data_IF_869257501993
#
_entry.id   IF_869257501993
#
_cell.length_a   1.000
_cell.length_b   1.000
_cell.length_c   1.000
_cell.angle_alpha   90.00
_cell.angle_beta   90.00
_cell.angle_gamma   90.00
#
_symmetry.space_group_name_H-M   'P 1'
#
loop_
_entity.id
_entity.type
_entity.pdbx_description
1 polymer ?
#
# COMPACT_ATOMS: atom_id res chain seq x y z
N UNK A 1 -21.52 7.83 57.24
CA UNK A 1 -20.75 7.06 56.48
C UNK A 1 -21.11 6.66 55.28
N UNK A 2 -22.41 6.23 55.35
CA UNK A 2 -23.12 4.96 54.24
C UNK A 2 -23.22 5.99 52.93
N UNK A 3 -23.94 7.74 53.18
CA UNK A 3 -24.04 8.38 52.06
C UNK A 3 -23.33 8.96 51.39
N UNK A 4 -21.79 8.92 51.98
CA UNK A 4 -20.70 9.66 51.03
C UNK A 4 -20.23 8.27 49.76
N UNK A 5 -20.83 6.94 50.28
CA UNK A 5 -20.17 5.67 49.65
C UNK A 5 -21.14 5.59 48.57
N UNK A 6 -22.65 5.44 48.31
CA UNK A 6 -23.13 5.84 47.52
C UNK A 6 -23.19 6.89 46.29
N UNK A 7 -22.80 8.01 47.00
CA UNK A 7 -22.59 9.23 46.61
C UNK A 7 -21.07 8.89 45.42
N UNK A 8 -20.27 8.10 45.57
CA UNK A 8 -18.90 8.33 45.05
C UNK A 8 -19.32 6.80 44.27
N UNK A 9 -19.72 6.06 44.67
CA UNK A 9 -20.52 4.69 43.43
C UNK A 9 -21.89 5.49 42.32
N UNK A 10 -22.62 6.08 42.91
CA UNK A 10 -23.27 7.20 41.26
C UNK A 10 -22.54 8.08 40.38
N UNK A 11 -21.35 8.73 40.70
CA UNK A 11 -20.16 9.20 40.03
C UNK A 11 -19.56 8.33 39.43
N UNK A 12 -19.37 7.19 40.09
CA UNK A 12 -18.46 5.81 39.15
C UNK A 12 -19.05 5.14 38.26
N UNK A 13 -20.94 5.11 38.44
CA UNK A 13 -21.65 4.60 37.46
C UNK A 13 -21.67 5.67 36.23
N UNK A 14 -21.90 7.21 36.48
CA UNK A 14 -21.88 8.14 35.50
C UNK A 14 -20.87 8.27 34.64
N UNK A 15 -19.17 7.64 35.13
CA UNK A 15 -18.08 7.67 34.33
C UNK A 15 -18.08 6.62 33.64
N UNK A 16 -18.81 5.60 33.42
CA UNK A 16 -19.11 3.98 32.61
C UNK A 16 -19.81 4.63 31.18
N UNK A 17 -20.66 5.97 31.43
CA UNK A 17 -21.88 6.23 30.32
C UNK A 17 -20.77 7.26 29.49
N UNK A 18 -19.67 7.65 29.54
CA UNK A 18 -19.18 8.56 28.91
C UNK A 18 -19.16 7.52 27.30
N UNK A 19 -19.38 8.15 25.68
CA UNK A 19 -19.68 8.02 25.05
C UNK A 19 -18.17 8.22 24.62
N UNK A 20 -16.87 6.92 24.50
CA UNK A 20 -16.15 7.83 24.02
C UNK A 20 -15.82 7.35 22.66
N UNK A 21 -15.67 8.53 21.64
CA UNK A 21 -15.67 8.83 20.09
C UNK A 21 -14.82 8.13 19.74
N UNK A 22 -14.83 7.13 19.32
CA UNK A 22 -13.19 6.23 18.73
C UNK A 22 -13.34 7.19 17.38
N UNK A 23 -12.29 7.63 17.16
CA UNK A 23 -11.82 8.12 16.15
C UNK A 23 -11.72 7.20 14.83
N UNK A 24 -12.13 7.07 14.20
CA UNK A 24 -11.85 6.03 12.79
C UNK A 24 -10.70 6.80 12.09
N UNK A 25 -9.38 6.58 11.51
CA UNK A 25 -8.20 7.19 11.35
C UNK A 25 -8.78 7.66 9.59
N UNK A 26 -8.40 8.52 9.67
CA UNK A 26 -9.59 9.04 8.00
C UNK A 26 -8.33 9.24 7.25
N UNK A 27 -7.01 8.31 7.03
CA UNK A 27 -6.38 8.39 6.27
C UNK A 27 -6.75 7.61 5.10
N UNK A 28 -8.12 7.29 4.82
CA UNK A 28 -8.53 6.62 4.14
C UNK A 28 -9.93 7.22 3.73
N UNK A 29 -10.15 8.45 3.99
CA UNK A 29 -11.40 9.05 3.69
C UNK A 29 -11.89 9.08 2.51
N UNK A 30 -10.51 9.43 1.34
CA UNK A 30 -10.61 10.19 0.21
C UNK A 30 -9.49 8.96 -0.81
N UNK A 31 -10.87 8.22 -1.82
CA UNK A 31 -10.37 7.61 -3.04
C UNK A 31 -10.15 8.05 -4.04
N UNK A 32 -9.38 8.00 -5.21
CA UNK A 32 -9.14 7.63 -6.29
C UNK A 32 -9.01 7.16 -7.03
N UNK A 33 -9.63 6.65 -8.15
CA UNK A 33 -9.43 5.69 -8.62
C UNK A 33 -9.36 5.56 -10.60
N UNK A 34 -9.19 4.39 -11.54
CA UNK A 34 -9.45 4.65 -12.60
C UNK A 34 -10.54 6.03 -13.15
N UNK A 35 -10.33 6.15 -14.50
CA UNK A 35 -11.07 7.20 -15.09
C UNK A 35 -11.79 7.81 -14.42
N UNK A 36 -10.68 8.61 -13.71
CA UNK A 36 -10.89 10.11 -13.20
C UNK A 36 -11.63 10.05 -12.00
N UNK A 37 -12.29 9.01 -11.45
CA UNK A 37 -13.10 9.01 -10.82
C UNK A 37 -12.95 8.71 -9.31
N UNK A 38 -13.54 9.07 -8.67
CA UNK A 38 -13.15 8.62 -7.10
C UNK A 38 -14.56 9.45 -5.79
N UNK A 39 -13.89 8.84 -4.74
CA UNK A 39 -15.28 8.82 -3.58
C UNK A 39 -14.10 9.89 -2.53
N UNK A 40 -15.45 10.50 -1.71
CA UNK A 40 -15.49 11.10 -0.04
C UNK A 40 -15.99 10.53 0.08
N UNK A 41 -15.67 10.16 1.74
CA UNK A 41 -16.30 9.38 2.46
C UNK A 41 -16.63 10.57 4.40
N UNK A 42 -15.90 11.49 4.36
CA UNK A 42 -15.56 12.62 5.25
C UNK A 42 -16.90 13.27 5.90
N UNK A 43 -17.63 12.85 4.74
CA UNK A 43 -19.54 13.39 5.71
C UNK A 43 -20.12 12.12 5.95
N UNK A 44 -19.71 11.21 6.20
CA UNK A 44 -20.36 9.95 6.83
C UNK A 44 -21.34 9.42 5.29
N UNK A 45 -21.03 9.96 4.26
CA UNK A 45 -21.90 9.07 2.92
C UNK A 45 -21.24 9.16 2.20
N UNK A 46 -20.57 8.09 0.76
CA UNK A 46 -19.78 8.47 0.10
C UNK A 46 -20.53 9.50 -1.08
N UNK A 47 -19.54 10.52 -1.40
CA UNK A 47 -19.45 11.55 -2.25
C UNK A 47 -18.71 11.17 -3.64
N UNK A 48 -19.03 11.50 -5.06
CA UNK A 48 -18.15 11.18 -5.94
C UNK A 48 -17.49 12.29 -5.93
N UNK A 49 -16.76 12.09 -6.70
CA UNK A 49 -15.11 13.36 -7.32
C UNK A 49 -15.03 12.83 -8.40
N UNK A 50 -14.74 14.34 -9.78
CA UNK A 50 -14.84 13.88 -10.67
C UNK A 50 -13.51 14.51 -11.21
N UNK A 51 -12.72 14.99 -10.25
CA UNK A 51 -11.57 15.87 -10.34
C UNK A 51 -10.03 15.11 -10.73
N UNK A 52 -10.19 13.67 -10.37
CA UNK A 52 -9.07 12.79 -10.50
C UNK A 52 -8.05 12.73 -11.84
N UNK A 53 -7.10 12.60 -11.61
CA UNK A 53 -6.24 12.34 -13.10
C UNK A 53 -5.60 10.88 -13.53
N UNK A 54 -6.15 10.06 -12.40
CA UNK A 54 -6.32 8.59 -12.83
C UNK A 54 -6.88 8.11 -13.90
N UNK A 55 -6.07 7.21 -14.95
CA UNK A 55 -6.67 6.84 -16.30
C UNK A 55 -6.22 5.47 -15.98
N UNK A 56 -6.55 4.56 -15.45
CA UNK A 56 -6.09 3.33 -14.96
C UNK A 56 -6.89 2.62 -14.86
N UNK A 57 -6.44 1.20 -15.50
CA UNK A 57 -7.65 0.03 -15.10
C UNK A 57 -7.90 -0.93 -14.24
N UNK A 58 -5.99 -0.80 -13.38
CA UNK A 58 -6.03 -2.07 -12.41
C UNK A 58 -5.97 -1.23 -11.35
N UNK A 59 -4.68 -1.43 -10.60
CA UNK A 59 -4.20 -0.96 -9.59
C UNK A 59 -4.07 0.61 -9.41
N UNK A 60 -4.04 1.18 -8.19
CA UNK A 60 -4.15 2.52 -7.69
C UNK A 60 -3.59 2.93 -6.22
N UNK A 61 -3.55 3.76 -5.80
CA UNK A 61 -2.92 4.20 -4.39
C UNK A 61 -3.65 5.69 -3.66
N UNK A 62 -4.33 5.61 -3.06
CA UNK A 62 -4.38 7.03 -2.23
C UNK A 62 -4.62 7.14 -1.01
N UNK A 63 -3.93 8.22 -0.57
CA UNK A 63 -3.87 8.61 1.05
C UNK A 63 -4.67 9.49 1.02
N UNK A 64 -4.86 10.34 2.76
CA UNK A 64 -5.32 11.48 3.48
C UNK A 64 -4.34 11.08 4.69
N UNK A 65 -4.58 12.31 4.88
CA UNK A 65 -4.17 12.42 6.32
C UNK A 65 -4.97 12.52 7.54
N UNK A 66 -4.45 12.73 8.60
CA UNK A 66 -5.73 12.14 10.16
C UNK A 66 -6.98 12.80 9.97
N UNK A 67 -7.10 14.19 9.23
CA UNK A 67 -7.95 14.74 9.28
C UNK A 67 -9.31 14.57 7.87
N UNK A 68 -8.15 14.09 7.19
CA UNK A 68 -9.07 13.15 6.27
C UNK A 68 -9.00 13.82 4.84
N UNK A 69 -8.27 14.56 5.13
CA UNK A 69 -7.80 15.94 3.64
C UNK A 69 -6.75 14.73 2.84
N UNK A 70 -6.80 14.81 1.18
CA UNK A 70 -6.19 14.33 0.50
C UNK A 70 -4.54 14.84 0.37
N UNK A 71 -4.04 13.84 0.71
CA UNK A 71 -2.63 14.19 0.21
C UNK A 71 -2.05 14.02 -0.96
N UNK A 72 -2.12 12.54 -1.45
CA UNK A 72 -1.62 12.52 -2.93
C UNK A 72 -2.10 10.90 -3.46
N UNK A 73 -2.14 10.48 -4.43
CA UNK A 73 -2.53 9.55 -4.92
C UNK A 73 -1.66 8.81 -6.28
N UNK A 74 -1.65 7.25 -6.83
CA UNK A 74 -0.47 7.01 -7.72
C UNK A 74 -1.51 5.81 -8.76
N UNK A 75 -1.21 5.74 -9.78
CA UNK A 75 -1.42 4.34 -10.76
C UNK A 75 -0.04 3.39 -10.56
N UNK A 76 1.21 3.49 -9.95
CA UNK A 76 2.50 3.04 -9.56
C UNK A 76 3.03 3.85 -10.57
N UNK A 77 3.12 4.65 -11.38
CA UNK A 77 3.82 5.28 -12.25
C UNK A 77 3.84 6.39 -11.90
N UNK A 78 3.11 7.38 -12.09
CA UNK A 78 3.05 8.56 -11.87
C UNK A 78 2.38 9.37 -10.33
N UNK A 79 2.21 9.81 -9.65
CA UNK A 79 2.12 10.60 -8.15
C UNK A 79 1.37 11.61 -8.54
N UNK A 80 -0.07 12.43 -8.21
CA UNK A 80 -0.15 13.14 -8.14
C UNK A 80 -0.26 13.69 -6.65
N UNK A 81 -0.60 14.92 -6.54
CA UNK A 81 -0.54 15.67 -5.03
C UNK A 81 -1.83 16.23 -4.79
N UNK A 82 -2.35 16.67 -3.94
CA UNK A 82 -3.50 17.21 -3.29
C UNK A 82 -4.22 18.05 -4.64
N UNK A 83 -3.51 18.83 -4.85
CA UNK A 83 -3.95 19.87 -6.00
C UNK A 83 -4.31 19.32 -7.60
N UNK A 84 -4.41 17.53 -7.91
CA UNK A 84 -4.43 16.94 -8.63
C UNK A 84 -3.00 17.11 -10.10
N UNK A 85 -1.70 17.98 -9.30
CA UNK A 85 -0.70 18.26 -10.25
C UNK A 85 0.30 17.13 -10.12
N UNK A 86 1.14 16.23 -10.96
CA UNK A 86 1.97 15.51 -10.81
C UNK A 86 3.17 16.20 -9.98
N UNK A 87 3.52 15.18 -8.78
CA UNK A 87 4.65 15.95 -7.61
C UNK A 87 5.89 16.07 -8.54
N UNK A 88 6.88 17.07 -8.85
CA UNK A 88 8.22 16.97 -8.85
C UNK A 88 8.31 15.27 -8.56
N UNK A 89 9.21 14.70 -9.20
CA UNK A 89 10.17 13.44 -9.52
C UNK A 89 9.27 12.18 -9.30
N UNK A 90 7.81 12.29 -9.25
CA UNK A 90 6.35 11.58 -9.25
C UNK A 90 6.49 10.89 -10.68
N UNK A 91 6.92 11.09 -12.20
CA UNK A 91 6.76 9.94 -12.76
C UNK A 91 7.87 9.29 -12.87
N UNK A 92 7.55 8.02 -13.44
CA UNK A 92 8.47 6.65 -13.74
C UNK A 92 8.93 6.15 -12.67
N UNK A 93 8.26 6.14 -11.55
CA UNK A 93 7.97 4.95 -10.46
C UNK A 93 7.75 3.09 -11.38
N UNK A 94 8.53 2.53 -10.84
CA UNK A 94 8.60 0.98 -11.12
C UNK A 94 7.72 0.14 -11.40
N UNK A 95 6.18 0.54 -10.75
CA UNK A 95 5.14 -0.17 -10.68
C UNK A 95 4.63 -0.35 -12.03
N UNK A 96 3.01 -0.99 -12.11
CA UNK A 96 2.67 -0.67 -13.47
C UNK A 96 0.74 -1.02 -13.26
N UNK A 97 0.78 0.19 -14.58
CA UNK A 97 -0.75 0.10 -14.62
C UNK A 97 -1.85 -1.29 -14.94
N UNK A 98 -1.27 -1.93 -15.14
CA UNK A 98 -1.52 -3.52 -15.84
C UNK A 98 -1.39 -4.33 -13.99
N UNK A 99 -1.10 -3.89 -13.73
CA UNK A 99 -0.48 -4.71 -12.21
C UNK A 99 -2.14 -4.70 -11.06
N UNK A 100 -2.52 -5.69 -10.39
CA UNK A 100 -3.88 -5.85 -9.94
C UNK A 100 -3.85 -4.95 -8.60
N UNK A 101 -2.81 -4.91 -7.98
CA UNK A 101 -2.13 -3.97 -7.03
C UNK A 101 -0.80 -3.31 -7.18
N UNK A 102 -0.95 -2.58 -8.30
CA UNK A 102 0.41 -1.31 -8.82
C UNK A 102 0.95 -0.68 -7.61
N UNK A 103 0.04 -0.50 -6.34
CA UNK A 103 0.69 0.33 -5.46
C UNK A 103 0.42 0.20 -4.00
N UNK A 104 1.12 0.60 -3.05
CA UNK A 104 0.39 0.72 -1.88
C UNK A 104 1.02 2.00 -0.93
N UNK A 105 0.30 2.74 -0.16
CA UNK A 105 0.90 3.83 0.44
C UNK A 105 0.77 3.70 1.94
N UNK A 106 2.44 3.70 2.37
CA UNK A 106 2.52 3.49 3.97
C UNK A 106 2.97 4.74 4.75
N UNK A 107 2.37 5.28 5.50
CA UNK A 107 3.02 6.42 6.61
C UNK A 107 4.22 5.74 7.39
N UNK A 108 5.14 6.89 7.40
CA UNK A 108 6.15 6.51 8.31
C UNK A 108 6.13 6.67 10.24
N UNK A 109 6.15 5.19 10.68
CA UNK A 109 5.94 5.75 11.59
C UNK A 109 6.71 6.80 12.56
N UNK A 110 6.26 7.58 13.89
CA UNK A 110 6.59 8.58 14.19
C UNK A 110 7.16 9.80 13.25
N UNK A 111 6.79 9.89 12.07
CA UNK A 111 7.05 10.91 11.69
C UNK A 111 5.67 11.20 10.25
N UNK A 112 4.65 12.38 10.59
CA UNK A 112 3.40 12.78 10.14
C UNK A 112 4.24 12.99 8.44
N UNK A 113 5.02 13.94 7.76
CA UNK A 113 4.86 13.96 6.45
C UNK A 113 5.91 12.98 5.62
N UNK A 114 6.24 11.89 6.29
CA UNK A 114 7.02 10.97 5.63
C UNK A 114 6.00 9.73 4.79
N UNK A 115 5.79 9.43 3.87
CA UNK A 115 5.25 7.85 3.07
C UNK A 115 6.20 7.31 2.52
N UNK A 116 6.08 6.13 2.15
CA UNK A 116 6.52 5.36 1.15
C UNK A 116 5.31 4.74 0.52
N UNK A 117 5.75 4.92 -1.22
CA UNK A 117 5.27 4.05 -1.89
C UNK A 117 5.88 2.87 -2.15
N UNK A 118 5.17 1.77 -1.70
CA UNK A 118 5.30 0.60 -2.35
C UNK A 118 4.94 0.34 -3.85
N UNK A 119 5.43 -0.04 -5.10
CA UNK A 119 5.19 -0.26 -6.03
C UNK A 119 5.55 -1.81 -6.59
N UNK A 120 4.16 -2.32 -7.21
CA UNK A 120 4.75 -4.03 -8.16
C UNK A 120 4.42 -3.58 -9.39
N UNK A 121 5.77 -4.21 -10.05
CA UNK A 121 5.02 -4.18 -11.81
C UNK A 121 4.61 -4.94 -12.18
N UNK A 122 4.31 -4.97 -13.58
CA UNK A 122 3.37 -6.54 -14.35
C UNK A 122 4.20 -7.48 -14.30
N UNK A 123 3.51 -8.99 -14.12
CA UNK A 123 3.90 -9.82 -14.54
C UNK A 123 4.36 -10.24 -16.30
N UNK A 124 3.91 -9.75 -17.26
CA UNK A 124 4.11 -9.56 -18.41
C UNK A 124 4.67 -8.80 -19.50
N UNK A 125 5.03 -9.22 -20.76
CA UNK A 125 5.61 -8.22 -21.82
C UNK A 125 4.11 -7.55 -22.51
N UNK A 126 3.13 -7.95 -22.32
CA UNK A 126 2.18 -7.54 -23.68
C UNK A 126 2.11 -6.66 -23.86
N UNK A 127 2.04 -5.58 -22.91
CA UNK A 127 1.44 -4.15 -22.82
C UNK A 127 2.57 -3.48 -23.15
N UNK A 128 4.42 -3.77 -22.71
CA UNK A 128 5.30 -3.20 -23.15
C UNK A 128 6.01 -4.20 -23.15
N UNK A 129 6.34 -5.00 -24.56
CA UNK A 129 7.30 -5.55 -25.44
C UNK A 129 8.53 -5.18 -25.19
N UNK A 130 10.06 -5.98 -24.25
CA UNK A 130 11.03 -5.55 -24.33
C UNK A 130 11.45 -4.58 -22.69
N UNK A 131 9.94 -4.00 -21.94
CA UNK A 131 9.89 -3.24 -20.75
C UNK A 131 10.73 -4.47 -19.62
N UNK A 132 11.62 -4.13 -19.41
CA UNK A 132 12.03 -5.33 -18.05
C UNK A 132 11.00 -5.21 -17.09
N UNK A 133 10.81 -6.42 -16.67
CA UNK A 133 10.05 -6.48 -15.22
C UNK A 133 11.13 -6.08 -14.34
N UNK A 134 10.63 -4.75 -13.10
CA UNK A 134 11.58 -4.03 -12.50
C UNK A 134 10.81 -4.58 -10.53
N UNK A 135 10.32 -5.74 -10.92
CA UNK A 135 9.68 -6.50 -9.33
C UNK A 135 8.83 -5.70 -8.23
N UNK A 136 9.50 -5.69 -6.96
CA UNK A 136 8.39 -4.51 -6.02
C UNK A 136 10.14 -3.64 -6.06
N UNK A 137 9.52 -2.56 -5.81
CA UNK A 137 10.28 -1.35 -5.36
C UNK A 137 9.61 -0.47 -4.08
N UNK A 138 10.35 0.54 -3.56
CA UNK A 138 9.74 1.27 -2.79
C UNK A 138 10.08 2.64 -2.87
N UNK A 139 9.51 3.86 -2.96
CA UNK A 139 10.05 5.23 -3.39
C UNK A 139 9.21 6.27 -1.62
N UNK A 140 10.24 7.22 -1.42
CA UNK A 140 10.26 7.70 -0.67
C UNK A 140 9.14 8.95 -1.06
N UNK A 141 8.34 9.70 0.14
CA UNK A 141 7.83 10.76 -0.20
C UNK A 141 7.60 11.61 0.68
N UNK A 142 8.24 12.95 0.70
CA UNK A 142 7.98 14.04 1.93
C UNK A 142 7.32 14.85 1.63
N UNK A 143 6.41 14.89 2.32
CA UNK A 143 4.97 15.97 2.49
C UNK A 143 5.51 17.38 2.67
N UNK A 144 6.90 17.76 3.15
CA UNK A 144 7.34 19.19 3.48
C UNK A 144 7.95 19.90 2.25
N UNK A 145 8.35 18.85 1.19
CA UNK A 145 8.94 19.83 0.08
C UNK A 145 7.88 20.20 -0.91
N UNK A 146 8.04 21.09 -1.93
CA UNK A 146 7.04 21.46 -3.02
C UNK A 146 6.13 22.33 -2.50
N UNK A 147 6.75 23.24 -1.41
CA UNK A 147 5.51 24.18 -0.71
C UNK A 147 4.78 23.20 -0.22
N UNK A 148 5.08 22.28 0.49
CA UNK A 148 3.49 21.61 1.79
C UNK A 148 2.76 20.39 0.65
N UNK A 149 3.03 20.44 -0.47
CA UNK A 149 2.29 19.25 -1.68
C UNK A 149 3.02 17.83 -1.81
N UNK A 150 4.08 18.09 -0.78
CA UNK A 150 5.03 16.83 -1.27
C UNK A 150 5.45 16.63 -2.53
N UNK A 151 6.90 16.08 -2.44
CA UNK A 151 7.75 15.56 -3.51
C UNK A 151 8.48 13.87 -3.43
N UNK A 152 8.79 13.59 -4.48
CA UNK A 152 9.25 12.17 -4.30
C UNK A 152 11.11 12.58 -3.99
N UNK A 153 11.82 12.20 -2.77
CA UNK A 153 12.95 12.11 -2.09
C UNK A 153 13.78 11.66 -3.52
N UNK A 154 15.03 12.61 -4.09
CA UNK A 154 15.36 11.84 -5.23
C UNK A 154 16.29 10.71 -5.36
N UNK A 155 16.58 10.18 -4.17
CA UNK A 155 17.66 9.56 -3.83
C UNK A 155 17.21 8.56 -2.85
N UNK A 156 15.75 8.85 -3.05
CA UNK A 156 15.39 7.51 -1.93
C UNK A 156 14.08 7.17 -2.81
N UNK A 157 14.44 6.94 -4.45
CA UNK A 157 12.84 6.61 -5.45
C UNK A 157 13.31 5.38 -6.01
N UNK A 158 12.26 4.53 -6.70
CA UNK A 158 12.76 3.25 -7.15
C UNK A 158 13.73 2.07 -6.25
N UNK A 159 13.80 2.46 -4.98
CA UNK A 159 14.51 1.48 -4.24
C UNK A 159 14.21 -0.13 -4.30
N UNK A 160 14.98 -1.24 -5.46
CA UNK A 160 14.66 -2.06 -5.16
C UNK A 160 14.55 -3.30 -3.31
N UNK A 161 13.60 -4.25 -4.08
CA UNK A 161 13.33 -4.72 -3.22
C UNK A 161 13.44 -6.35 -3.76
N UNK A 162 14.08 -7.00 -2.79
CA UNK A 162 15.28 -8.78 -3.69
C UNK A 162 13.89 -9.89 -3.16
N UNK A 163 12.94 -10.02 -3.78
CA UNK A 163 11.61 -11.01 -3.70
C UNK A 163 11.66 -12.05 -4.39
N UNK A 164 13.19 -12.56 -4.72
CA UNK A 164 13.04 -14.00 -5.92
C UNK A 164 15.02 -14.17 -5.73
N UNK A 165 15.04 -15.42 -5.96
CA UNK A 165 16.63 -15.81 -6.16
C UNK A 165 16.97 -15.14 -7.42
N UNK A 166 18.05 -14.42 -7.42
CA UNK A 166 18.79 -13.70 -8.00
C UNK A 166 19.33 -14.69 -9.22
N UNK A 167 20.04 -16.15 -8.43
CA UNK A 167 20.89 -17.16 -9.28
C UNK A 167 20.18 -17.44 -10.29
N UNK A 168 18.97 -18.25 -9.71
CA UNK A 168 17.53 -18.47 -10.73
C UNK A 168 16.96 -17.38 -12.13
N UNK A 169 17.26 -18.16 -13.21
CA UNK A 169 16.99 -17.34 -14.57
C UNK A 169 15.37 -16.75 -14.91
N UNK A 170 14.66 -17.62 -14.06
CA UNK A 170 13.28 -17.30 -14.44
C UNK A 170 13.33 -16.88 -13.28
N UNK A 171 13.23 -16.83 -12.03
CA UNK A 171 12.86 -15.84 -10.96
C UNK A 171 13.39 -14.81 -11.06
N UNK A 172 14.63 -14.64 -11.74
CA UNK A 172 14.91 -13.19 -11.96
C UNK A 172 14.63 -12.19 -13.32
N UNK A 173 13.62 -13.46 -14.08
CA UNK A 173 12.90 -12.55 -15.11
C UNK A 173 11.62 -12.20 -14.58
N UNK A 174 10.66 -12.89 -13.78
CA UNK A 174 9.84 -12.33 -13.46
C UNK A 174 9.69 -11.48 -12.44
N UNK A 175 10.43 -11.48 -11.15
CA UNK A 175 10.57 -10.77 -10.22
C UNK A 175 9.89 -10.64 -8.70
N UNK A 176 8.45 -10.62 -9.19
CA UNK A 176 7.26 -11.25 -8.12
C UNK A 176 6.00 -11.05 -8.95
N UNK A 177 5.19 -11.40 -7.95
CA UNK A 177 3.92 -11.07 -8.19
C UNK A 177 2.93 -10.15 -8.05
N UNK A 178 1.56 -9.70 -8.63
CA UNK A 178 1.36 -8.31 -8.57
C UNK A 178 0.21 -8.68 -7.12
N UNK A 179 0.81 -9.31 -6.34
CA UNK A 179 0.22 -9.68 -4.86
C UNK A 179 1.11 -8.48 -3.43
N UNK A 180 0.35 -7.90 -3.19
CA UNK A 180 0.96 -6.71 -1.90
C UNK A 180 -0.10 -6.49 -0.86
N UNK A 181 0.20 -6.71 0.14
CA UNK A 181 -1.08 -5.61 1.09
C UNK A 181 0.30 -5.32 2.26
N UNK A 182 -0.63 -4.90 3.23
CA UNK A 182 0.33 -4.10 4.95
C UNK A 182 -0.71 -4.46 5.91
N UNK A 183 -0.20 -4.65 6.93
CA UNK A 183 -0.71 -4.52 8.42
C UNK A 183 0.33 -4.11 9.50
N UNK A 184 -0.27 -3.12 9.88
CA UNK A 184 0.53 -3.14 12.00
C UNK A 184 0.81 -4.34 12.45
N UNK A 185 1.96 -4.15 12.92
CA UNK A 185 2.68 -5.08 13.38
C UNK A 185 1.79 -5.33 14.81
N UNK A 186 2.65 -6.14 15.67
CA UNK A 186 2.01 -6.81 16.64
C UNK A 186 2.04 -5.84 18.32
N UNK A 187 2.95 -5.05 17.90
CA UNK A 187 3.95 -3.93 18.39
C UNK A 187 3.03 -2.76 18.34
N UNK A 188 2.11 -2.31 17.58
CA UNK A 188 0.85 -1.15 17.45
C UNK A 188 1.24 -0.37 16.39
N UNK A 189 2.93 0.00 16.25
CA UNK A 189 3.74 0.84 16.01
C UNK A 189 4.16 0.64 14.61
N UNK A 190 4.87 -0.59 14.12
CA UNK A 190 5.25 -1.20 13.04
C UNK A 190 4.60 -1.53 12.37
N UNK A 191 5.16 -1.34 10.86
CA UNK A 191 4.04 -1.80 9.76
C UNK A 191 4.68 -3.49 8.58
N UNK A 192 4.08 -4.14 8.75
CA UNK A 192 4.44 -5.03 8.07
C UNK A 192 3.76 -4.88 5.99
N UNK A 193 4.86 -4.67 5.69
CA UNK A 193 4.84 -5.03 3.79
C UNK A 193 4.86 -6.49 3.46
N UNK A 194 3.53 -7.08 2.74
CA UNK A 194 3.89 -8.33 2.52
C UNK A 194 3.61 -8.51 1.41
N UNK A 195 4.46 -9.06 0.27
CA UNK A 195 4.52 -9.49 -0.96
C UNK A 195 4.94 -11.11 -1.43
N UNK A 196 4.62 -11.63 -2.09
CA UNK A 196 4.68 -13.15 -2.39
C UNK A 196 4.89 -13.03 -3.80
N UNK A 197 5.54 -14.55 -3.85
CA UNK A 197 6.20 -14.74 -5.32
C UNK A 197 6.49 -16.65 -5.13
N UNK A 198 5.93 -17.36 -5.96
CA UNK A 198 6.02 -18.86 -6.11
C UNK A 198 5.35 -19.45 -4.77
N UNK A 199 6.08 -19.79 -3.61
CA UNK A 199 5.61 -20.12 -2.38
C UNK A 199 6.32 -19.08 -1.28
N UNK A 200 7.03 -17.90 -1.33
CA UNK A 200 7.38 -17.42 -0.78
C UNK A 200 6.69 -16.05 -0.20
N UNK A 201 6.67 -16.15 0.92
CA UNK A 201 6.01 -14.29 1.33
C UNK A 201 7.08 -13.90 1.78
N UNK A 202 7.15 -12.56 1.31
CA UNK A 202 8.29 -11.92 1.80
C UNK A 202 7.60 -10.54 3.04
N UNK A 203 7.69 -10.21 3.65
CA UNK A 203 7.45 -9.20 4.65
C UNK A 203 8.42 -7.93 5.53
N UNK A 204 8.43 -6.83 4.61
CA UNK A 204 9.25 -5.94 5.14
C UNK A 204 8.57 -5.52 6.21
N UNK A 205 9.42 -4.65 7.17
CA UNK A 205 9.10 -3.60 8.58
C UNK A 205 9.38 -2.21 8.07
N UNK A 206 8.27 -1.23 8.24
CA UNK A 206 8.61 -0.19 8.29
C UNK A 206 8.55 0.12 9.80
N UNK A 207 9.37 1.18 10.46
CA UNK A 207 9.74 1.68 11.89
C UNK A 207 9.99 2.71 11.26
N UNK A 208 9.85 3.37 12.58
CA UNK A 208 10.43 4.77 12.68
C UNK A 208 11.94 5.53 12.13
N UNK A 209 12.79 4.14 11.79
CA UNK A 209 13.87 4.48 11.21
C UNK A 209 13.41 4.07 9.55
N UNK A 210 12.41 3.83 9.03
CA UNK A 210 12.28 3.58 8.00
C UNK A 210 11.88 2.04 7.48
N UNK A 211 12.20 2.17 5.66
CA UNK A 211 11.68 1.11 5.10
C UNK A 211 12.69 -0.03 5.53
N UNK A 212 12.98 -1.33 6.33
CA UNK A 212 14.10 -2.28 6.79
C UNK A 212 13.94 -3.26 4.73
N UNK A 213 14.88 -3.08 4.12
CA UNK A 213 14.72 -3.81 2.79
C UNK A 213 15.45 -5.35 2.59
N UNK A 214 15.65 -5.56 4.20
CA UNK A 214 15.71 -7.29 4.57
C UNK A 214 14.40 -8.03 5.17
N UNK A 215 13.63 -8.30 4.34
CA UNK A 215 12.56 -9.31 4.33
C UNK A 215 12.58 -10.41 5.33
N UNK A 216 11.40 -10.54 6.32
CA UNK A 216 11.13 -11.90 6.52
C UNK A 216 10.56 -12.87 5.98
N UNK A 217 11.35 -14.19 5.61
CA UNK A 217 10.67 -14.76 4.56
C UNK A 217 10.25 -16.07 5.06
N UNK A 218 8.76 -16.53 4.44
CA UNK A 218 7.77 -17.73 5.07
C UNK A 218 7.70 -18.38 4.04
N UNK A 219 8.17 -19.63 3.70
CA UNK A 219 8.01 -20.70 2.79
C UNK A 219 6.66 -21.94 3.24
N UNK A 220 5.83 -21.65 2.08
CA UNK A 220 4.58 -22.89 2.11
C UNK A 220 4.81 -23.76 1.18
N UNK A 221 4.42 -25.56 1.61
CA UNK A 221 4.78 -26.33 1.10
C UNK A 221 4.24 -25.94 -0.77
N UNK A 222 3.27 -25.49 -0.94
CA UNK A 222 2.65 -25.56 -1.54
C UNK A 222 3.22 -24.56 -2.94
N UNK A 223 4.46 -24.96 -4.15
CA UNK A 223 5.13 -23.99 -4.85
C UNK A 223 3.93 -23.77 -6.18
N UNK A 224 3.36 -22.38 -6.25
CA UNK A 224 3.30 -21.64 -7.59
C UNK A 224 4.15 -21.37 -8.53
N UNK A 225 4.81 -22.31 -9.18
CA UNK A 225 6.04 -22.11 -9.81
C UNK A 225 5.34 -20.88 -11.53
N UNK A 226 5.91 -19.73 -11.86
CA UNK A 226 5.44 -19.05 -13.27
C UNK A 226 5.19 -20.36 -14.06
N UNK A 227 3.90 -19.71 -14.60
CA UNK A 227 3.30 -20.45 -15.37
C UNK A 227 3.50 -19.69 -16.86
N UNK A 228 3.90 -19.96 -17.88
CA UNK A 228 3.80 -18.32 -18.57
C UNK A 228 2.90 -19.17 -20.28
N UNK A 229 2.43 -18.05 -20.35
CA UNK A 229 1.39 -18.16 -21.62
C UNK A 229 2.14 -17.99 -22.90
N UNK A 230 1.23 -18.28 -23.76
CA UNK A 230 2.21 -17.94 -25.68
C UNK A 230 2.27 -16.46 -25.55
N UNK A 231 2.03 -15.45 -24.96
CA UNK A 231 2.39 -14.22 -25.20
C UNK A 231 3.79 -13.78 -23.65
N UNK A 232 4.04 -14.82 -23.36
CA UNK A 232 5.15 -14.32 -22.39
C UNK A 232 4.93 -14.11 -21.14
N UNK A 233 3.43 -13.90 -20.77
CA UNK A 233 2.85 -13.62 -19.34
C UNK A 233 2.46 -14.33 -18.16
N UNK A 234 3.53 -14.46 -17.10
CA UNK A 234 3.21 -15.07 -16.11
C UNK A 234 1.87 -14.82 -15.07
N UNK A 235 1.25 -15.51 -15.78
CA UNK A 235 -0.05 -15.78 -15.67
C UNK A 235 -0.51 -15.87 -14.02
N UNK A 236 0.42 -17.04 -13.42
CA UNK A 236 0.30 -17.16 -11.92
C UNK A 236 0.75 -15.81 -11.10
N UNK A 237 1.05 -14.68 -11.29
CA UNK A 237 1.10 -13.76 -10.63
C UNK A 237 0.24 -12.74 -10.52
N UNK A 238 -0.73 -13.03 -11.30
CA UNK A 238 -1.99 -11.98 -11.31
C UNK A 238 -2.83 -12.74 -10.06
N UNK A 239 -2.97 -11.43 -9.30
CA UNK A 239 -4.12 -12.20 -7.81
C UNK A 239 -4.20 -10.71 -6.91
N UNK A 240 -4.71 -11.59 -5.98
CA UNK A 240 -4.61 -10.80 -4.67
C UNK A 240 -3.85 -11.59 -3.42
N UNK A 241 -3.54 -10.43 -3.04
CA UNK A 241 -3.58 -11.09 -1.02
C UNK A 241 -4.09 -9.69 -0.20
N UNK A 242 -4.68 -10.70 1.17
CA UNK A 242 -4.99 -10.13 1.66
C UNK A 242 -4.66 -10.54 3.47
N UNK A 243 -4.61 -9.85 4.35
CA UNK A 243 -4.02 -9.87 5.61
C UNK A 243 -5.24 -9.41 6.53
N UNK A 244 -5.63 -10.49 7.04
CA UNK A 244 -6.32 -10.28 8.28
C UNK A 244 -6.17 -8.67 9.38
N UNK A 245 -7.07 -8.20 9.89
CA UNK A 245 -6.56 -6.86 10.28
C UNK A 245 -6.11 -7.14 12.06
N UNK A 246 -5.68 -8.22 12.44
CA UNK A 246 -4.55 -8.71 13.67
C UNK A 246 -3.75 -9.52 13.14
N UNK A 247 -3.28 -9.52 11.92
CA UNK A 247 -2.06 -10.06 11.39
C UNK A 247 -1.94 -11.50 11.61
N UNK A 248 -2.85 -12.12 11.84
CA UNK A 248 -2.98 -13.77 11.93
C UNK A 248 -3.28 -14.92 10.51
N UNK A 249 -3.30 -13.92 9.85
CA UNK A 249 -3.82 -15.09 8.48
C UNK A 249 -3.98 -13.90 6.96
N UNK A 250 -2.87 -14.77 6.08
CA UNK A 250 -3.25 -14.64 5.05
C UNK A 250 -4.30 -15.15 4.27
N UNK A 251 -4.97 -14.31 3.23
CA UNK A 251 -5.14 -15.02 1.98
C UNK A 251 -4.85 -14.44 1.16
N UNK A 252 -4.44 -15.72 0.02
CA UNK A 252 -4.14 -15.43 -1.66
C UNK A 252 -5.15 -15.98 -2.52
N UNK A 253 -5.31 -15.17 -3.46
CA UNK A 253 -6.44 -15.90 -4.73
C UNK A 253 -5.49 -15.70 -5.96
N UNK A 254 -5.49 -16.12 -6.61
CA UNK A 254 -4.44 -16.82 -7.85
C UNK A 254 -5.67 -16.53 -9.26
N UNK A 255 -5.29 -15.58 -10.28
CA UNK A 255 -6.14 -15.55 -11.40
C UNK A 255 -6.20 -17.44 -12.16
N UNK A 256 -7.43 -17.65 -12.56
CA UNK A 256 -7.81 -18.81 -13.02
C UNK A 256 -7.29 -18.91 -14.66
N UNK A 257 -7.32 -17.87 -15.37
CA UNK A 257 -7.39 -17.64 -16.49
C UNK A 257 -5.52 -17.70 -16.99
#
# INVERSE_FOLDING_TARGET
MTFKLKFWAFCLMLLIFIPFDTFAQKESAVWYFGGKAGLDFNSGSPVALTNGQLVTKEGCATISNANGSLLFYTDGKTVWDSNHSVMPNGTGLLGDTSSTSSAIIIPKPGDASIYYIFTVDKPSYFLSEGDPISGVNYSKVDMDLNGGTGDIVPNEKNIHLITYDVTNAMQNEYKCSEKITAVTHSDGYSVWVITQFINKFFAFSVDENGVNPTPTISTVPQAIYPRIDEQGSNITAIGYLKVSPNGKKLAIAHSSV
#
